data_IF_867915395539
#
_entry.id   IF_867915395539
#
_cell.length_a   1.000
_cell.length_b   1.000
_cell.length_c   1.000
_cell.angle_alpha   90.00
_cell.angle_beta   90.00
_cell.angle_gamma   90.00
#
_symmetry.space_group_name_H-M   'P 1'
#
loop_
_entity.id
_entity.type
_entity.pdbx_description
1 polymer ?
#
# COMPACT_ATOMS: atom_id res chain seq x y z
N UNK A 1 45.09 -15.11 -49.21
CA UNK A 1 44.75 -14.79 -47.50
C UNK A 1 43.70 -13.56 -47.38
N UNK A 2 42.66 -13.32 -47.23
CA UNK A 2 42.02 -12.25 -46.85
C UNK A 2 40.94 -12.62 -46.28
N UNK A 3 40.67 -11.48 -45.18
CA UNK A 3 38.99 -11.53 -44.33
C UNK A 3 38.81 -12.70 -43.85
N UNK A 4 38.98 -12.68 -42.48
CA UNK A 4 38.45 -13.70 -41.46
C UNK A 4 37.81 -12.08 -40.22
N UNK A 5 38.77 -11.04 -40.19
CA UNK A 5 38.20 -10.23 -39.39
C UNK A 5 37.15 -9.22 -39.42
N UNK A 6 36.29 -9.62 -40.39
CA UNK A 6 35.00 -8.84 -40.33
C UNK A 6 33.65 -9.46 -39.70
N UNK A 7 34.02 -10.68 -39.63
CA UNK A 7 33.07 -11.53 -39.19
C UNK A 7 33.11 -11.82 -37.95
N UNK A 8 33.84 -11.45 -36.94
CA UNK A 8 33.47 -11.32 -35.49
C UNK A 8 33.51 -10.14 -34.80
N UNK A 9 33.21 -8.54 -35.36
CA UNK A 9 33.18 -7.98 -35.09
C UNK A 9 31.47 -7.36 -35.10
N UNK A 10 31.32 -8.27 -36.18
CA UNK A 10 29.22 -7.86 -36.18
C UNK A 10 28.68 -9.21 -35.37
N UNK A 11 29.17 -10.18 -35.08
CA UNK A 11 28.97 -10.99 -34.26
C UNK A 11 28.87 -10.50 -32.56
N UNK A 12 29.54 -9.91 -32.16
CA UNK A 12 29.91 -8.89 -30.70
C UNK A 12 28.95 -7.92 -31.13
N UNK A 13 28.76 -7.16 -32.06
CA UNK A 13 27.86 -6.33 -32.07
C UNK A 13 26.47 -6.12 -31.83
N UNK A 14 25.89 -7.53 -32.31
CA UNK A 14 24.39 -7.72 -32.32
C UNK A 14 24.52 -8.37 -30.88
N UNK A 15 25.57 -9.19 -30.31
CA UNK A 15 25.18 -9.87 -28.62
C UNK A 15 24.86 -8.47 -27.91
N UNK A 16 25.69 -7.39 -28.19
CA UNK A 16 26.05 -6.58 -26.99
C UNK A 16 24.16 -5.83 -27.23
N UNK A 17 23.93 -5.52 -28.39
CA UNK A 17 22.45 -4.87 -28.61
C UNK A 17 21.18 -6.16 -27.56
N UNK A 18 21.36 -7.15 -27.94
CA UNK A 18 20.34 -8.25 -27.82
C UNK A 18 20.31 -8.30 -25.75
N UNK A 19 21.92 -8.52 -25.31
CA UNK A 19 21.98 -8.25 -24.15
C UNK A 19 21.28 -6.78 -23.08
N UNK A 20 21.42 -5.93 -24.36
CA UNK A 20 20.89 -4.35 -23.71
C UNK A 20 19.05 -4.36 -24.04
N UNK A 21 18.58 -5.15 -24.50
CA UNK A 21 17.33 -5.57 -24.05
C UNK A 21 17.63 -6.63 -23.17
N UNK A 22 18.54 -6.65 -21.92
CA UNK A 22 18.11 -6.34 -20.70
C UNK A 22 17.21 -5.85 -20.06
N UNK A 23 16.05 -6.76 -20.41
CA UNK A 23 14.87 -6.40 -19.77
C UNK A 23 14.58 -5.32 -18.82
N UNK A 24 14.12 -3.93 -19.62
CA UNK A 24 13.26 -3.19 -18.83
C UNK A 24 12.26 -4.04 -18.39
N UNK A 25 11.76 -5.18 -17.81
CA UNK A 25 10.90 -5.35 -16.80
C UNK A 25 10.35 -3.94 -16.53
N UNK A 26 9.55 -3.48 -16.56
CA UNK A 26 8.78 -2.34 -15.72
C UNK A 26 8.78 -3.00 -14.14
N UNK A 27 9.33 -2.26 -13.43
CA UNK A 27 9.62 -2.54 -12.57
C UNK A 27 8.50 -3.25 -11.70
N UNK A 28 7.83 -4.63 -11.90
CA UNK A 28 7.33 -5.00 -11.08
C UNK A 28 6.99 -4.64 -9.66
N UNK A 29 5.62 -4.35 -9.58
CA UNK A 29 5.04 -4.05 -7.71
C UNK A 29 5.63 -4.95 -7.00
N UNK A 30 6.37 -4.81 -5.98
CA UNK A 30 6.97 -5.72 -4.90
C UNK A 30 5.81 -6.64 -4.56
N UNK A 31 6.37 -7.46 -3.77
CA UNK A 31 5.17 -8.15 -2.99
C UNK A 31 4.32 -7.84 -1.92
N UNK A 32 4.89 -7.16 -1.02
CA UNK A 32 4.77 -5.90 -0.15
C UNK A 32 3.58 -5.11 -0.13
N UNK A 33 3.86 -4.30 -1.99
CA UNK A 33 3.07 -3.22 -2.27
C UNK A 33 1.69 -3.79 -2.94
N UNK A 34 1.76 -4.79 -3.34
CA UNK A 34 0.97 -5.91 -3.90
C UNK A 34 -0.15 -6.58 -2.76
N UNK A 35 0.38 -7.01 -1.84
CA UNK A 35 -0.39 -7.24 -0.30
C UNK A 35 -0.99 -6.33 -0.16
N UNK A 36 -0.53 -5.14 0.36
CA UNK A 36 -1.08 -4.04 1.21
C UNK A 36 -2.16 -3.23 0.15
N UNK A 37 -1.93 -3.37 -1.17
CA UNK A 37 -2.72 -2.43 -2.19
C UNK A 37 -4.40 -3.95 -2.36
N UNK A 38 -4.00 -4.79 -2.44
CA UNK A 38 -4.56 -5.42 -2.63
C UNK A 38 -5.85 -5.93 -1.33
N UNK A 39 -5.25 -5.48 -0.10
CA UNK A 39 -5.84 -5.89 0.96
C UNK A 39 -6.57 -4.74 1.02
N UNK A 40 -6.23 -3.62 0.93
CA UNK A 40 -6.43 -1.81 1.30
C UNK A 40 -8.19 -1.93 0.09
N UNK A 41 -8.23 -2.83 -1.25
CA UNK A 41 -8.68 -2.41 -2.22
C UNK A 41 -10.12 -2.62 -1.72
N UNK A 42 -11.21 -2.22 -2.14
CA UNK A 42 -12.72 -2.37 -1.41
C UNK A 42 -12.98 -0.94 -0.93
N UNK A 43 -14.49 -1.19 -0.14
CA UNK A 43 -15.17 -0.01 0.38
C UNK A 43 -15.10 -0.38 2.05
N UNK A 44 -14.78 0.36 2.74
CA UNK A 44 -15.19 0.17 4.13
C UNK A 44 -15.69 1.35 4.64
N UNK A 45 -16.82 0.83 5.81
CA UNK A 45 -17.50 2.03 6.77
C UNK A 45 -17.56 1.62 7.85
N UNK A 46 -17.93 2.69 8.52
CA UNK A 46 -18.40 2.26 10.20
C UNK A 46 -19.94 2.50 10.46
N UNK A 47 -20.70 2.36 9.60
CA UNK A 47 -21.83 2.66 9.71
C UNK A 47 -22.75 2.08 10.75
N UNK A 48 -22.06 0.63 11.37
CA UNK A 48 -22.58 0.17 12.34
C UNK A 48 -22.01 0.87 13.80
N UNK A 49 -21.02 1.26 13.53
CA UNK A 49 -20.70 2.48 14.90
C UNK A 49 -21.20 3.79 15.34
N UNK A 50 -21.01 4.20 14.09
CA UNK A 50 -22.37 5.32 13.57
C UNK A 50 -24.11 4.84 14.25
N UNK A 51 -24.52 3.93 13.55
CA UNK A 51 -26.00 3.59 14.01
C UNK A 51 -26.12 3.62 15.58
N UNK A 52 -24.78 2.90 16.34
CA UNK A 52 -24.93 2.47 17.91
C UNK A 52 -25.13 3.86 18.33
N UNK A 53 -24.32 4.76 17.85
CA UNK A 53 -23.75 6.03 18.38
C UNK A 53 -25.01 6.70 18.56
N UNK A 54 -26.24 6.99 17.28
CA UNK A 54 -27.27 7.22 17.69
C UNK A 54 -27.74 6.23 18.67
N UNK A 55 -28.65 5.42 18.69
CA UNK A 55 -28.95 4.46 19.36
C UNK A 55 -28.72 4.97 21.15
N UNK A 56 -27.79 5.09 21.47
CA UNK A 56 -27.20 5.24 22.44
C UNK A 56 -27.16 6.76 23.16
N UNK A 57 -27.59 8.00 21.88
CA UNK A 57 -27.48 9.45 22.18
C UNK A 57 -26.13 9.21 22.42
N UNK A 58 -25.15 9.46 21.98
CA UNK A 58 -23.85 9.73 22.57
C UNK A 58 -24.00 10.76 22.26
N UNK A 59 -22.91 11.87 22.96
CA UNK A 59 -22.95 13.44 22.80
C UNK A 59 -22.22 13.70 21.53
N UNK A 60 -22.66 14.80 20.88
CA UNK A 60 -22.75 15.61 19.74
C UNK A 60 -20.54 15.14 19.80
N UNK A 61 -20.31 15.51 20.81
CA UNK A 61 -18.57 15.86 20.91
C UNK A 61 -17.73 14.34 20.78
N UNK A 62 -18.05 12.97 21.01
CA UNK A 62 -17.94 11.73 21.48
C UNK A 62 -18.75 11.09 20.07
N UNK A 63 -19.56 11.13 19.28
CA UNK A 63 -20.20 10.78 18.66
C UNK A 63 -19.45 10.90 17.21
N UNK A 64 -19.40 9.58 16.54
CA UNK A 64 -18.44 9.36 15.77
C UNK A 64 -19.74 10.02 13.89
N UNK A 65 -18.80 10.19 13.13
CA UNK A 65 -19.28 10.68 11.86
C UNK A 65 -19.26 9.22 10.85
N UNK A 66 -20.93 9.10 10.16
CA UNK A 66 -20.46 8.05 9.19
C UNK A 66 -19.54 8.23 8.20
N UNK A 67 -18.56 7.59 7.97
CA UNK A 67 -17.82 7.46 7.25
C UNK A 67 -17.44 6.15 6.45
N UNK A 68 -17.43 6.91 4.89
CA UNK A 68 -17.32 5.75 3.87
C UNK A 68 -16.03 5.71 3.47
N UNK A 69 -15.13 4.98 3.31
CA UNK A 69 -14.15 5.08 2.41
C UNK A 69 -13.38 3.98 1.36
N UNK A 70 -13.66 4.50 -0.35
CA UNK A 70 -13.74 3.23 -1.03
C UNK A 70 -12.28 3.65 -1.97
N UNK A 71 -11.54 2.27 -2.00
CA UNK A 71 -10.08 1.92 -2.64
C UNK A 71 -10.37 1.13 -3.81
N UNK A 72 -10.10 2.12 -4.90
CA UNK A 72 -10.13 1.52 -6.45
C UNK A 72 -9.07 1.44 -6.94
N UNK A 73 -8.27 0.46 -7.20
CA UNK A 73 -7.07 0.09 -7.91
C UNK A 73 -7.44 0.54 -9.71
N UNK A 74 -6.56 1.51 -9.79
CA UNK A 74 -6.34 2.50 -11.21
C UNK A 74 -4.81 1.93 -11.77
N UNK A 75 -5.07 2.56 -13.35
CA UNK A 75 -3.23 2.49 -13.79
C UNK A 75 -3.44 3.87 -14.14
N UNK A 76 -2.55 4.81 -13.26
CA UNK A 76 -2.22 5.92 -13.78
C UNK A 76 -0.71 6.37 -13.88
N UNK A 77 -1.00 6.27 -15.98
CA UNK A 77 -0.02 6.00 -16.74
C UNK A 77 1.78 6.81 -16.17
N UNK A 78 1.50 7.85 -15.69
CA UNK A 78 1.68 9.16 -15.42
C UNK A 78 2.93 8.96 -14.13
N UNK A 79 2.38 7.78 -13.55
CA UNK A 79 2.78 7.59 -12.18
C UNK A 79 3.05 6.43 -12.14
N UNK A 80 3.80 5.76 -13.17
CA UNK A 80 4.48 4.23 -13.18
C UNK A 80 5.58 4.28 -12.99
N UNK A 81 6.72 3.74 -12.03
CA UNK A 81 6.07 1.87 -11.66
C UNK A 81 5.23 2.28 -10.49
N UNK A 82 4.70 3.20 -9.99
CA UNK A 82 3.95 2.96 -9.08
C UNK A 82 2.96 2.73 -9.15
N UNK A 83 2.49 1.22 -8.15
CA UNK A 83 0.92 0.71 -8.03
C UNK A 83 0.09 1.88 -7.64
N UNK A 84 -0.60 2.27 -8.43
CA UNK A 84 -1.71 3.40 -8.50
C UNK A 84 -3.19 3.31 -7.77
N UNK A 85 -4.02 4.04 -7.16
CA UNK A 85 -5.13 3.54 -6.35
C UNK A 85 -5.79 4.45 -6.60
N UNK A 86 -7.17 4.91 -6.55
CA UNK A 86 -8.31 6.16 -6.37
C UNK A 86 -8.90 5.91 -4.93
N UNK A 87 -8.98 7.26 -4.37
CA UNK A 87 -8.94 6.96 -3.32
C UNK A 87 -10.68 7.93 -2.86
N UNK A 88 -11.62 7.81 -2.62
CA UNK A 88 -12.55 7.86 -2.34
C UNK A 88 -13.13 8.24 -1.14
N UNK A 89 -13.62 9.56 -0.31
CA UNK A 89 -14.19 9.57 1.20
C UNK A 89 -15.82 9.87 1.00
N UNK A 90 -16.41 9.54 1.75
CA UNK A 90 -17.97 10.12 1.62
C UNK A 90 -17.90 9.76 3.32
N UNK A 91 -18.62 11.10 3.89
CA UNK A 91 -18.98 11.78 4.83
C UNK A 91 -20.96 11.50 5.12
N UNK A 92 -21.29 11.40 6.07
CA UNK A 92 -22.92 11.16 6.57
C UNK A 92 -23.71 10.74 5.35
N UNK A 93 -23.77 10.00 4.69
CA UNK A 93 -24.22 9.48 3.56
C UNK A 93 -24.09 10.42 2.32
N UNK A 94 -22.96 11.30 2.06
CA UNK A 94 -23.28 12.23 1.10
C UNK A 94 -22.80 11.52 -0.72
N UNK A 95 -23.79 12.13 -1.16
CA UNK A 95 -23.64 11.13 -2.99
C UNK A 95 -22.67 11.40 -3.44
N UNK A 96 -22.15 12.68 -2.76
CA UNK A 96 -20.70 13.32 -3.53
C UNK A 96 -19.55 13.39 -2.66
N UNK A 97 -18.33 12.44 -2.77
CA UNK A 97 -17.42 12.53 -2.15
C UNK A 97 -16.66 13.73 -1.45
N UNK A 98 -16.45 13.90 -0.40
CA UNK A 98 -15.83 14.74 0.56
C UNK A 98 -14.23 15.19 0.33
N UNK A 99 -13.65 13.95 -0.75
CA UNK A 99 -12.42 13.68 -0.78
C UNK A 99 -12.34 12.95 -1.64
N UNK A 100 -11.32 13.01 -2.54
CA UNK A 100 -10.84 12.49 -3.57
C UNK A 100 -9.33 12.79 -4.18
N UNK A 101 -8.78 11.32 -4.43
CA UNK A 101 -7.14 11.37 -4.77
C UNK A 101 -6.75 10.30 -5.47
N UNK A 102 -5.57 10.67 -5.96
CA UNK A 102 -5.19 9.53 -6.63
C UNK A 102 -3.67 9.00 -5.70
N UNK A 103 -3.51 8.02 -5.00
CA UNK A 103 -2.61 7.53 -3.80
C UNK A 103 -1.64 6.50 -5.36
N UNK A 104 -0.20 6.39 -4.95
CA UNK A 104 0.80 6.05 -5.47
C UNK A 104 1.27 5.00 -4.34
N UNK A 105 1.63 4.03 -5.09
CA UNK A 105 2.22 3.00 -3.84
C UNK A 105 3.86 2.67 -4.24
N UNK A 106 5.01 2.59 -3.38
CA UNK A 106 6.18 2.46 -3.75
C UNK A 106 6.98 1.68 -2.07
N UNK A 107 7.49 0.91 -3.04
CA UNK A 107 8.50 -0.04 -1.84
C UNK A 107 9.37 1.07 -1.42
N UNK A 108 9.59 1.13 -0.14
CA UNK A 108 10.57 1.50 0.58
C UNK A 108 11.59 0.59 1.66
N UNK A 109 11.08 -0.50 1.89
CA UNK A 109 12.04 -1.88 2.15
C UNK A 109 10.62 -2.90 2.28
N UNK A 110 11.23 -4.54 2.57
CA UNK A 110 10.31 -5.18 2.63
C UNK A 110 9.20 -5.64 3.47
N UNK A 111 8.80 -4.86 4.40
CA UNK A 111 8.19 -4.62 5.22
C UNK A 111 7.10 -2.92 5.24
N UNK A 112 7.84 -2.16 4.97
CA UNK A 112 7.17 -1.14 4.84
C UNK A 112 6.94 -0.01 3.11
N UNK A 113 5.77 0.27 2.94
CA UNK A 113 5.60 1.11 1.89
C UNK A 113 4.94 2.15 1.56
N UNK A 114 5.44 3.53 0.95
CA UNK A 114 5.67 4.57 0.76
C UNK A 114 4.42 4.86 0.05
N UNK A 115 3.09 5.71 0.40
CA UNK A 115 1.56 6.26 -0.56
C UNK A 115 2.14 7.30 -0.07
N UNK A 116 2.36 7.99 -1.51
CA UNK A 116 2.33 9.49 -1.86
C UNK A 116 0.98 9.44 -2.33
N UNK A 117 0.26 10.66 -1.92
CA UNK A 117 -1.11 11.44 -2.17
C UNK A 117 -1.29 12.29 -2.53
N UNK A 118 -1.68 12.30 -4.12
CA UNK A 118 -2.03 13.35 -5.22
C UNK A 118 -3.24 13.77 -4.84
N UNK A 119 -3.55 15.40 -4.75
CA UNK A 119 -4.80 15.80 -4.75
C UNK A 119 -4.94 15.85 -6.20
N UNK A 120 -6.61 16.13 -6.41
CA UNK A 120 -6.79 16.34 -8.06
C UNK A 120 -7.26 17.40 -7.84
N UNK A 121 -6.30 18.54 -8.81
CA UNK A 121 -7.09 19.60 -8.69
C UNK A 121 -8.14 20.23 -9.86
N UNK A 122 -8.26 19.30 -10.97
CA UNK A 122 -9.48 19.70 -11.85
C UNK A 122 -10.14 18.21 -11.86
N UNK A 123 -10.99 18.21 -10.67
CA UNK A 123 -12.58 17.38 -10.50
C UNK A 123 -12.98 17.09 -11.74
N UNK A 124 -13.43 17.61 -12.97
CA UNK A 124 -14.03 17.36 -13.92
C UNK A 124 -13.70 16.21 -14.59
N UNK A 125 -11.92 16.40 -15.25
CA UNK A 125 -11.64 15.30 -15.39
C UNK A 125 -11.74 13.37 -15.70
N UNK A 126 -12.43 13.71 -14.35
CA UNK A 126 -13.22 12.53 -13.30
C UNK A 126 -14.01 12.06 -14.20
N UNK A 127 -14.76 12.79 -14.64
CA UNK A 127 -16.00 12.72 -15.65
C UNK A 127 -15.83 12.29 -16.81
N UNK A 128 -14.95 13.28 -17.34
CA UNK A 128 -14.46 12.91 -19.22
C UNK A 128 -13.75 11.71 -19.31
N UNK A 129 -12.88 11.43 -18.34
CA UNK A 129 -11.62 10.14 -18.88
C UNK A 129 -11.46 9.51 -17.68
N UNK A 130 -12.01 9.75 -16.34
CA UNK A 130 -12.05 8.52 -15.45
C UNK A 130 -10.42 9.08 -14.63
N UNK A 131 -10.11 8.17 -13.74
CA UNK A 131 -9.00 8.93 -12.80
C UNK A 131 -7.76 8.23 -13.53
N UNK A 132 -7.41 7.31 -14.29
CA UNK A 132 -7.00 6.54 -15.12
C UNK A 132 -5.99 7.83 -16.14
N UNK A 133 -6.77 8.68 -16.88
CA UNK A 133 -6.12 9.72 -17.88
C UNK A 133 -5.70 11.03 -17.12
N UNK A 134 -5.38 10.95 -15.81
CA UNK A 134 -5.58 12.48 -15.00
C UNK A 134 -3.92 12.70 -15.95
N UNK A 135 -3.74 13.74 -16.43
CA UNK A 135 -2.41 14.52 -16.59
C UNK A 135 -1.30 14.56 -15.24
N UNK A 136 -0.21 14.83 -15.39
CA UNK A 136 0.46 15.03 -14.07
C UNK A 136 -0.12 16.79 -13.67
N UNK A 137 -0.62 18.10 -14.76
CA UNK A 137 -0.51 18.97 -14.72
C UNK A 137 -1.65 18.62 -13.58
N UNK A 138 -3.04 18.24 -13.36
CA UNK A 138 -4.04 17.72 -12.12
C UNK A 138 -3.45 17.32 -10.87
N UNK A 139 -2.58 16.67 -11.24
CA UNK A 139 -1.84 15.96 -9.46
C UNK A 139 -1.21 16.66 -9.05
N UNK A 140 -1.59 17.52 -7.67
CA UNK A 140 -0.54 18.08 -6.65
C UNK A 140 -0.38 17.10 -5.48
N UNK A 141 1.00 16.27 -5.26
CA UNK A 141 1.25 15.85 -3.79
C UNK A 141 2.17 17.20 -3.54
N UNK A 142 1.97 16.55 -1.99
CA UNK A 142 2.27 17.57 -0.55
C UNK A 142 3.66 16.11 -0.76
N UNK A 143 4.77 15.90 -0.43
CA UNK A 143 5.06 15.01 -0.49
C UNK A 143 5.27 14.92 1.45
N UNK A 144 5.72 16.05 2.04
CA UNK A 144 5.50 16.05 3.17
C UNK A 144 4.37 15.19 4.42
N UNK A 145 3.38 14.90 3.71
CA UNK A 145 2.27 14.69 4.26
C UNK A 145 1.57 13.08 3.36
N UNK A 146 2.67 12.94 3.22
CA UNK A 146 2.78 10.98 2.29
C UNK A 146 2.74 10.47 3.57
N UNK A 147 2.17 9.40 3.60
CA UNK A 147 2.29 8.20 4.72
C UNK A 147 2.87 7.08 4.10
N UNK A 148 3.57 6.49 5.62
CA UNK A 148 3.92 5.16 5.59
C UNK A 148 3.52 4.12 6.07
N UNK A 149 3.30 2.99 5.22
CA UNK A 149 2.79 1.64 5.53
C UNK A 149 3.88 0.85 6.08
N UNK A 150 3.58 0.21 7.50
CA UNK A 150 4.52 -0.61 7.96
C UNK A 150 3.50 -2.01 7.97
N UNK A 151 4.32 -3.31 7.90
CA UNK A 151 3.40 -4.45 7.81
C UNK A 151 4.16 -5.39 9.36
N UNK A 152 3.40 -5.15 10.24
CA UNK A 152 3.92 -5.53 11.61
C UNK A 152 3.14 -7.28 11.66
N UNK A 153 2.67 -8.08 10.87
CA UNK A 153 2.38 -9.10 10.89
C UNK A 153 1.88 -9.46 9.10
N UNK A 154 1.88 -10.82 8.89
CA UNK A 154 0.99 -11.84 7.77
C UNK A 154 -0.59 -11.08 8.08
N UNK A 155 -0.88 -10.11 7.13
CA UNK A 155 -2.28 -9.42 6.96
C UNK A 155 -2.37 -8.22 7.83
N UNK A 156 -1.69 -7.39 8.58
CA UNK A 156 -1.70 -6.57 9.77
C UNK A 156 -0.83 -5.72 9.37
N UNK A 157 -1.50 -4.38 8.63
CA UNK A 157 -0.40 -3.23 8.52
C UNK A 157 -1.00 -1.67 9.10
N UNK A 158 0.63 -1.06 9.71
CA UNK A 158 -0.36 0.00 10.51
C UNK A 158 0.59 1.35 9.46
N UNK A 159 -0.31 2.27 9.38
CA UNK A 159 -0.06 3.61 8.67
C UNK A 159 -0.08 5.08 9.65
N UNK A 160 1.15 5.77 8.90
CA UNK A 160 1.64 6.63 10.06
C UNK A 160 2.25 8.16 8.66
N UNK A 161 1.92 8.97 9.43
CA UNK A 161 2.82 10.09 8.22
C UNK A 161 3.87 9.58 8.15
N UNK A 162 4.35 10.13 7.05
CA UNK A 162 6.45 10.20 6.79
C UNK A 162 7.20 11.00 7.38
N UNK A 163 5.99 12.40 7.27
CA UNK A 163 7.10 13.37 8.11
C UNK A 163 5.92 14.31 8.79
N UNK A 164 5.94 13.78 10.37
CA UNK A 164 4.21 14.51 11.04
C UNK A 164 4.82 15.56 11.53
N UNK A 165 5.67 16.19 11.77
CA UNK A 165 6.24 17.60 11.94
C UNK A 165 6.17 18.53 10.81
N UNK A 166 6.08 18.10 9.54
CA UNK A 166 6.30 18.92 8.18
C UNK A 166 4.90 18.91 7.77
N UNK A 167 3.74 18.27 7.95
CA UNK A 167 2.89 18.31 6.52
C UNK A 167 1.69 19.58 8.09
N UNK A 168 2.02 20.61 7.42
CA UNK A 168 0.87 21.50 7.82
C UNK A 168 0.15 22.25 7.09
N UNK A 169 -1.32 22.54 7.69
CA UNK A 169 -2.02 23.33 6.60
C UNK A 169 -3.17 24.06 7.46
N UNK A 170 -3.43 25.41 6.37
CA UNK A 170 -4.48 25.72 7.22
C UNK A 170 -5.74 25.24 7.07
N UNK A 171 -6.48 24.88 8.39
CA UNK A 171 -7.88 24.31 8.43
C UNK A 171 -8.37 25.24 9.70
N UNK A 172 -9.86 25.58 8.95
CA UNK A 172 -10.54 26.52 9.89
C UNK A 172 -9.92 28.39 10.30
N UNK A 173 -8.72 28.69 9.12
CA UNK A 173 -7.80 29.72 9.88
C UNK A 173 -6.85 29.62 10.80
N UNK A 174 -6.63 28.18 11.14
CA UNK A 174 -5.60 27.96 12.14
C UNK A 174 -4.67 26.87 10.58
N UNK A 175 -3.18 27.13 11.93
CA UNK A 175 -2.40 26.47 10.97
C UNK A 175 -2.07 25.25 11.63
N UNK A 176 -2.36 24.23 11.25
CA UNK A 176 -2.54 22.74 11.52
C UNK A 176 -1.87 21.69 11.36
N UNK A 177 -1.47 20.67 12.24
CA UNK A 177 -0.49 19.02 11.11
C UNK A 177 -1.69 18.09 11.36
N UNK A 178 -2.00 17.56 10.81
CA UNK A 178 -2.66 15.79 11.04
C UNK A 178 -1.90 15.18 12.16
N UNK A 179 -2.05 14.56 12.78
CA UNK A 179 -1.93 13.48 13.68
C UNK A 179 -3.18 11.89 13.25
N UNK A 180 -2.42 10.88 13.53
CA UNK A 180 -3.51 10.04 13.22
C UNK A 180 -2.28 8.59 12.55
N UNK A 181 -3.43 7.43 12.74
CA UNK A 181 -2.87 6.32 12.28
C UNK A 181 -4.19 6.13 12.02
N UNK A 182 -3.70 4.66 11.07
CA UNK A 182 -4.68 3.17 10.64
C UNK A 182 -4.04 2.17 10.65
N UNK A 183 -4.98 1.16 11.10
CA UNK A 183 -4.50 -0.18 11.22
C UNK A 183 -5.64 -0.81 10.65
N UNK A 184 -5.01 -1.67 9.42
CA UNK A 184 -5.61 -2.40 8.41
C UNK A 184 -5.61 -3.83 8.72
N UNK A 185 -6.77 -4.93 8.37
CA UNK A 185 -6.38 -6.06 8.77
C UNK A 185 -7.08 -6.68 7.37
N UNK A 186 -7.47 -7.73 6.72
CA UNK A 186 -8.62 -8.40 5.63
C UNK A 186 -10.31 -7.95 6.44
N UNK A 187 -10.41 -8.29 7.49
CA UNK A 187 -11.77 -7.57 7.85
C UNK A 187 -11.60 -6.28 7.83
N UNK A 188 -11.32 -5.03 8.07
CA UNK A 188 -11.48 -3.82 7.97
C UNK A 188 -9.99 -3.04 8.33
N UNK A 189 -10.78 -1.78 8.86
CA UNK A 189 -9.74 -0.83 9.47
C UNK A 189 -9.92 -0.16 10.44
N UNK A 190 -8.98 0.21 11.40
CA UNK A 190 -9.12 0.92 12.36
C UNK A 190 -8.98 2.37 12.19
N UNK A 191 -9.29 3.59 12.34
CA UNK A 191 -8.58 5.29 12.05
C UNK A 191 -8.71 5.97 13.10
N UNK A 192 -7.87 6.51 13.39
CA UNK A 192 -7.50 8.10 13.84
C UNK A 192 -6.93 8.95 13.20
N UNK A 193 -8.00 10.30 13.31
CA UNK A 193 -7.26 11.33 12.76
C UNK A 193 -7.84 12.67 13.26
N UNK A 194 -6.70 13.26 13.94
CA UNK A 194 -7.27 14.57 14.11
C UNK A 194 -5.93 16.11 13.42
N UNK A 195 -6.50 16.94 13.42
CA UNK A 195 -5.47 18.00 13.31
C UNK A 195 -5.48 19.18 14.81
N UNK A 196 -4.22 19.14 14.99
CA UNK A 196 -3.54 19.69 15.75
C UNK A 196 -3.00 20.92 15.43
N UNK A 197 -2.82 22.27 16.47
CA UNK A 197 -2.57 23.31 16.05
C UNK A 197 -0.86 23.08 16.06
N UNK A 198 -0.19 23.44 14.88
CA UNK A 198 1.37 23.74 15.31
C UNK A 198 1.68 24.44 16.64
N UNK A 199 1.35 25.44 16.93
CA UNK A 199 1.37 25.92 18.24
C UNK A 199 1.16 25.86 19.60
N UNK A 200 0.37 24.77 19.35
CA UNK A 200 -0.53 24.52 21.28
C UNK A 200 -1.00 23.30 21.22
N UNK A 201 -0.69 22.88 20.16
CA UNK A 201 -0.92 20.64 20.43
C UNK A 201 -2.37 20.75 20.70
N UNK A 202 -3.41 22.07 20.67
CA UNK A 202 -4.83 22.00 20.84
C UNK A 202 -5.52 21.24 19.48
N UNK A 203 -6.32 20.44 19.74
CA UNK A 203 -7.05 19.70 18.55
C UNK A 203 -8.08 20.99 17.97
N UNK A 204 -8.10 20.67 16.80
CA UNK A 204 -8.73 22.18 15.96
C UNK A 204 -10.14 20.90 15.89
N UNK A 205 -10.01 19.81 15.52
CA UNK A 205 -10.65 18.65 14.87
C UNK A 205 -10.16 17.75 14.40
N UNK A 206 -11.42 16.50 14.76
CA UNK A 206 -10.95 15.02 14.72
C UNK A 206 -11.27 14.82 16.06
N UNK A 207 -11.14 13.01 16.10
CA UNK A 207 -11.06 12.43 17.32
C UNK A 207 -10.34 11.87 17.59
N UNK A 208 -9.75 11.64 19.09
CA UNK A 208 -8.22 10.27 19.14
C UNK A 208 -9.15 9.13 19.54
N UNK A 209 -10.83 9.07 19.44
CA UNK A 209 -11.82 7.49 19.43
C UNK A 209 -11.42 7.34 17.79
N UNK A 210 -11.21 5.72 17.92
CA UNK A 210 -10.74 5.26 16.20
C UNK A 210 -12.00 4.82 15.42
N UNK A 211 -11.97 5.76 14.50
CA UNK A 211 -13.69 5.09 13.73
C UNK A 211 -12.96 3.51 13.40
N UNK A 212 -13.75 2.70 13.61
CA UNK A 212 -13.88 0.74 13.43
C UNK A 212 -14.62 1.36 11.93
N UNK A 213 -14.09 0.51 10.82
CA UNK A 213 -14.31 0.40 9.66
C UNK A 213 -14.37 -0.54 8.98
N UNK A 214 -15.50 -1.66 9.09
CA UNK A 214 -15.30 -2.84 8.10
C UNK A 214 -15.45 -2.69 7.10
N UNK A 215 -14.88 -3.58 6.31
CA UNK A 215 -14.90 -4.06 4.67
C UNK A 215 -16.50 -4.37 4.19
N UNK A 216 -16.91 -3.43 3.03
CA UNK A 216 -17.70 -3.61 2.85
C UNK A 216 -18.25 -5.15 1.78
N UNK A 217 -17.64 -5.55 1.26
CA UNK A 217 -17.56 -7.10 0.99
C UNK A 217 -15.94 -7.68 0.86
N UNK A 218 -16.03 -8.77 2.25
CA UNK A 218 -15.04 -9.50 2.42
C UNK A 218 -14.36 -10.43 1.65
N UNK A 219 -13.77 -9.85 0.69
CA UNK A 219 -12.71 -10.53 -0.18
C UNK A 219 -11.51 -11.16 -0.55
N UNK A 220 -11.00 -10.70 1.04
CA UNK A 220 -9.47 -11.08 1.75
C UNK A 220 -9.42 -12.61 1.85
N UNK A 221 -8.92 -13.21 0.75
CA UNK A 221 -7.95 -14.60 1.61
C UNK A 221 -7.35 -13.65 2.88
N UNK A 222 -7.48 -14.64 3.49
CA UNK A 222 -7.11 -14.39 5.06
C UNK A 222 -5.63 -15.01 4.63
N UNK A 223 -4.07 -14.78 4.75
CA UNK A 223 -2.95 -14.72 4.30
C UNK A 223 -1.89 -15.89 5.29
N UNK A 224 -2.76 -17.02 5.14
CA UNK A 224 -1.93 -17.47 5.96
C UNK A 224 -0.85 -17.97 5.63
N UNK A 225 0.43 -17.66 5.46
CA UNK A 225 1.68 -17.76 5.33
C UNK A 225 2.01 -19.65 5.15
N UNK A 226 2.41 -19.91 4.01
CA UNK A 226 2.79 -21.60 4.25
C UNK A 226 3.81 -21.47 5.56
N UNK A 227 3.75 -22.20 6.47
CA UNK A 227 4.42 -22.31 7.34
C UNK A 227 5.70 -23.00 6.25
N UNK A 228 7.12 -22.70 6.54
CA UNK A 228 8.16 -22.74 5.61
C UNK A 228 8.38 -24.11 6.01
N UNK A 229 8.30 -25.46 5.52
CA UNK A 229 8.31 -26.80 5.91
C UNK A 229 10.06 -26.05 5.96
N UNK A 230 10.63 -27.22 7.54
CA UNK A 230 11.94 -27.04 8.15
C UNK A 230 12.56 -27.73 6.12
N UNK A 231 13.82 -26.97 6.00
CA UNK A 231 14.76 -27.44 5.33
C UNK A 231 15.11 -29.06 5.45
N UNK A 232 14.78 -29.91 4.54
CA UNK A 232 15.80 -31.08 4.11
C UNK A 232 16.88 -30.99 4.88
N UNK A 233 17.32 -31.02 5.58
CA UNK A 233 19.05 -31.17 6.02
C UNK A 233 19.53 -32.36 5.71
N UNK A 234 20.09 -31.78 3.85
CA UNK A 234 21.02 -32.46 3.47
C UNK A 234 22.34 -32.81 4.16
N UNK A 235 22.49 -33.79 5.20
CA UNK A 235 23.71 -34.09 5.87
C UNK A 235 24.13 -35.39 5.15
N UNK A 236 25.04 -34.23 4.23
CA UNK A 236 26.40 -34.97 3.62
C UNK A 236 27.37 -35.27 4.85
N UNK A 237 27.56 -36.90 5.22
CA UNK A 237 28.74 -37.25 5.83
C UNK A 237 29.93 -37.60 4.49
N UNK A 238 30.52 -37.63 4.06
CA UNK A 238 32.10 -38.13 3.52
C UNK A 238 32.46 -38.79 4.78
N UNK A 239 32.97 -40.44 4.91
CA UNK A 239 33.74 -40.85 5.45
C UNK A 239 34.30 -41.96 4.94
N UNK A 240 35.16 -42.10 4.20
CA UNK A 240 36.17 -43.44 3.71
C UNK A 240 36.10 -44.38 5.05
N UNK A 241 36.60 -45.34 4.17
CA UNK A 241 36.72 -46.88 5.18
C UNK A 241 36.45 -48.34 4.79
N UNK A 242 37.36 -48.75 4.36
CA UNK A 242 37.54 -49.97 3.90
C UNK A 242 36.25 -50.93 4.82
N UNK A 243 36.64 -52.18 3.84
CA UNK A 243 35.80 -53.27 4.40
C UNK A 243 35.97 -54.24 5.00
N UNK A 244 34.56 -55.23 5.22
CA UNK A 244 34.85 -56.54 5.66
C UNK A 244 34.01 -57.89 5.21
N UNK A 245 34.28 -58.73 4.39
CA UNK A 245 32.89 -59.82 4.39
C UNK A 245 32.33 -60.30 5.75
N UNK A 246 31.63 -60.56 6.19
CA UNK A 246 31.04 -61.58 6.59
C UNK A 246 29.73 -62.25 6.17
N UNK A 247 29.85 -63.34 5.51
CA UNK A 247 28.53 -64.37 5.50
C UNK A 247 27.66 -64.94 6.97
N UNK A 248 26.87 -64.85 6.92
CA UNK A 248 26.06 -66.20 7.70
C UNK A 248 24.96 -66.59 7.17
N UNK A 249 24.68 -67.92 7.09
CA UNK A 249 23.34 -69.12 6.51
C UNK A 249 22.36 -68.99 7.20
N UNK A 250 21.17 -69.36 7.27
CA UNK A 250 20.26 -70.20 7.37
C UNK A 250 19.15 -70.13 7.59
N UNK A 251 18.32 -70.66 7.13
CA UNK A 251 17.83 -72.08 6.80
C UNK A 251 16.44 -71.74 5.56
#
# INVERSE_FOLDING_TARGET
MRDNSNKVKRATMIFFTVLLIVQIKAADSTPVVEALTSMLSGCYSNIEQYERDQANNVSATEKHLWLQLCYTQVNVTILSPALTVYYEQYVNNGSTPSRRQILAFSETTSKRVRMASYTILNATKLSEGGPENLPLSDLSNRYECDALWEQLDAGLYTSYLATPQQCTFSFFGQLVRPEGTRNLTCSGMTLVEVFVTVNGNDVVSGTYEPYNLLKTVNDCQDVTTPVPSRVARTRSMCMLGLGLLATLIST
#
